data_IF_540058898590
#
_entry.id   IF_540058898590
#
_cell.length_a   1.000
_cell.length_b   1.000
_cell.length_c   1.000
_cell.angle_alpha   90.00
_cell.angle_beta   90.00
_cell.angle_gamma   90.00
#
_symmetry.space_group_name_H-M   'P 1'
#
loop_
_entity.id
_entity.type
_entity.pdbx_description
1 polymer ?
#
# COMPACT_ATOMS: atom_id res chain seq x y z
N UNK A 1 -30.58 25.32 0.18
CA UNK A 1 -29.83 26.49 0.18
C UNK A 1 -28.71 25.09 -0.28
N UNK A 2 -27.50 25.85 -1.02
CA UNK A 2 -26.31 25.29 -0.92
C UNK A 2 -25.66 25.85 -0.04
N UNK A 3 -24.56 24.84 1.07
CA UNK A 3 -23.26 25.38 1.76
C UNK A 3 -22.20 25.53 1.50
N UNK A 4 -21.67 26.44 2.15
CA UNK A 4 -20.34 26.92 2.28
C UNK A 4 -19.42 26.30 1.19
N UNK A 5 -19.11 24.71 1.72
CA UNK A 5 -18.25 23.58 0.62
C UNK A 5 -18.43 23.52 -0.49
N UNK A 6 -19.93 23.52 -0.82
CA UNK A 6 -20.68 23.48 -2.10
C UNK A 6 -20.40 24.26 -2.41
N UNK A 7 -20.73 25.47 -2.12
CA UNK A 7 -20.59 26.86 -2.87
C UNK A 7 -18.97 27.21 -3.31
N UNK A 8 -17.96 27.03 -2.47
CA UNK A 8 -16.91 26.61 -3.02
C UNK A 8 -16.36 25.85 -4.20
N UNK A 9 -17.16 24.71 -3.68
CA UNK A 9 -16.22 23.55 -4.98
C UNK A 9 -17.25 24.22 -6.38
N UNK A 10 -18.43 24.90 -6.45
CA UNK A 10 -18.73 25.50 -7.68
C UNK A 10 -18.35 26.50 -8.35
N UNK A 11 -17.23 27.08 -7.28
CA UNK A 11 -16.53 28.42 -7.35
C UNK A 11 -14.97 28.14 -8.22
N UNK A 12 -14.77 26.62 -7.36
CA UNK A 12 -13.05 26.07 -7.96
C UNK A 12 -13.11 26.16 -9.49
N UNK A 13 -12.21 26.62 -9.94
CA UNK A 13 -11.46 26.52 -11.03
C UNK A 13 -11.40 24.80 -11.78
N UNK A 14 -11.74 24.16 -13.23
CA UNK A 14 -11.67 22.50 -13.25
C UNK A 14 -10.33 22.58 -13.80
N UNK A 15 -9.60 21.13 -13.84
CA UNK A 15 -8.48 21.29 -14.67
C UNK A 15 -8.38 21.54 -15.42
N UNK A 16 -9.45 21.46 -16.91
CA UNK A 16 -9.42 21.95 -18.42
C UNK A 16 -9.19 23.30 -18.19
N UNK A 17 -9.69 24.17 -17.22
CA UNK A 17 -9.55 25.50 -17.11
C UNK A 17 -8.19 25.37 -16.66
N UNK A 18 -7.44 25.03 -15.92
CA UNK A 18 -5.98 25.13 -15.14
C UNK A 18 -5.18 24.96 -16.78
N UNK A 19 -4.98 23.68 -17.42
CA UNK A 19 -4.08 23.63 -18.59
C UNK A 19 -4.41 23.86 -19.64
N UNK A 20 -5.45 25.62 -19.81
CA UNK A 20 -5.35 26.25 -20.76
C UNK A 20 -4.87 27.50 -20.34
N UNK A 21 -4.71 27.86 -19.07
CA UNK A 21 -4.02 28.71 -18.40
C UNK A 21 -3.12 29.57 -18.83
N UNK A 22 -2.67 30.34 -18.97
CA UNK A 22 -1.54 31.32 -19.89
C UNK A 22 -0.44 30.88 -18.06
N UNK A 23 -0.29 30.77 -17.39
CA UNK A 23 0.17 30.82 -15.63
C UNK A 23 0.82 29.08 -16.32
N UNK A 24 -0.04 28.45 -16.57
CA UNK A 24 0.26 26.71 -16.35
C UNK A 24 1.04 26.35 -17.37
N UNK A 25 0.87 27.31 -18.70
CA UNK A 25 1.62 26.67 -19.89
C UNK A 25 2.88 27.25 -19.67
N UNK A 26 3.24 28.61 -18.86
CA UNK A 26 4.40 29.17 -18.87
C UNK A 26 5.78 28.16 -18.60
N UNK A 27 6.55 27.76 -19.35
CA UNK A 27 7.54 26.74 -18.86
C UNK A 27 6.78 25.19 -18.63
N UNK A 28 6.07 24.69 -18.90
CA UNK A 28 5.31 23.29 -18.59
C UNK A 28 6.50 22.77 -19.68
N UNK A 29 7.41 21.59 -18.99
CA UNK A 29 7.72 20.92 -19.39
C UNK A 29 7.29 19.82 -20.59
N UNK A 30 7.80 19.63 -21.39
CA UNK A 30 7.18 18.65 -22.96
C UNK A 30 6.79 17.03 -22.27
N UNK A 31 7.31 16.32 -21.62
CA UNK A 31 7.27 15.17 -20.84
C UNK A 31 5.79 15.04 -20.21
N UNK A 32 5.24 16.63 -19.63
CA UNK A 32 3.93 16.40 -19.00
C UNK A 32 2.81 17.36 -19.86
N UNK A 33 3.26 18.09 -21.20
CA UNK A 33 2.14 18.35 -22.37
C UNK A 33 1.28 17.32 -22.75
N UNK A 34 0.40 16.98 -23.59
CA UNK A 34 -0.48 16.28 -23.80
C UNK A 34 0.09 15.08 -25.02
N UNK A 35 0.21 14.05 -24.91
CA UNK A 35 1.12 13.29 -25.91
C UNK A 35 2.56 12.93 -24.98
N UNK A 36 3.21 14.05 -24.02
CA UNK A 36 4.57 14.09 -23.53
C UNK A 36 4.47 13.00 -23.14
N UNK A 37 5.78 11.50 -23.01
CA UNK A 37 5.73 10.65 -22.28
C UNK A 37 6.93 10.35 -21.18
N UNK A 38 6.55 10.23 -20.29
CA UNK A 38 7.54 9.85 -19.33
C UNK A 38 8.56 8.83 -18.94
N UNK A 39 9.26 8.27 -20.33
CA UNK A 39 9.59 6.91 -20.11
C UNK A 39 10.96 6.64 -19.47
N UNK A 40 10.50 6.28 -18.08
CA UNK A 40 11.29 5.98 -17.16
C UNK A 40 11.57 4.49 -17.00
N UNK A 41 12.69 3.86 -17.56
CA UNK A 41 12.99 2.56 -17.57
C UNK A 41 13.59 2.35 -16.09
N UNK A 42 12.99 2.69 -14.78
CA UNK A 42 13.95 2.74 -13.60
C UNK A 42 13.81 0.92 -13.34
N UNK A 43 14.88 0.28 -13.22
CA UNK A 43 14.91 -0.60 -12.72
C UNK A 43 14.42 -1.12 -10.76
N UNK A 44 14.35 0.26 -10.37
CA UNK A 44 13.90 -0.19 -8.95
C UNK A 44 12.11 0.27 -9.27
N UNK A 45 11.36 0.23 -10.71
CA UNK A 45 9.85 0.57 -11.18
C UNK A 45 9.77 -0.35 -12.62
N UNK A 46 10.07 -1.96 -12.46
CA UNK A 46 9.49 -2.41 -13.55
C UNK A 46 8.43 -2.46 -13.64
N UNK A 47 8.22 -2.64 -15.31
CA UNK A 47 6.55 -2.76 -15.75
C UNK A 47 6.18 -3.99 -15.46
N UNK A 48 4.94 -4.41 -15.12
CA UNK A 48 4.32 -5.50 -14.53
C UNK A 48 2.80 -5.06 -15.38
N UNK A 49 2.33 -6.57 -15.53
CA UNK A 49 0.90 -6.41 -16.62
C UNK A 49 -0.21 -6.63 -15.51
N UNK A 50 -1.69 -5.86 -15.33
CA UNK A 50 -2.01 -6.14 -14.74
C UNK A 50 -2.53 -8.23 -14.36
N UNK A 51 -2.50 -8.71 -15.32
CA UNK A 51 -2.75 -10.03 -15.13
C UNK A 51 -1.50 -10.50 -13.69
N UNK A 52 -0.51 -10.03 -14.15
CA UNK A 52 0.64 -10.28 -13.01
C UNK A 52 0.49 -9.70 -11.47
N UNK A 53 0.09 -8.65 -11.59
CA UNK A 53 -0.44 -7.99 -10.54
C UNK A 53 -1.59 -8.19 -9.88
N UNK A 54 -2.53 -8.86 -10.05
CA UNK A 54 -3.49 -9.91 -9.52
C UNK A 54 -2.92 -11.24 -9.54
N UNK A 55 -2.26 -11.55 -10.47
CA UNK A 55 -1.98 -12.78 -9.55
C UNK A 55 -1.03 -12.91 -8.49
N UNK A 56 -0.24 -12.06 -8.30
CA UNK A 56 0.75 -11.66 -6.80
C UNK A 56 0.23 -11.26 -5.66
N UNK A 57 -1.01 -10.35 -5.68
CA UNK A 57 -2.13 -10.17 -4.85
C UNK A 57 -3.11 -11.28 -4.48
N UNK A 58 -3.24 -12.40 -5.35
CA UNK A 58 -4.11 -13.73 -5.44
C UNK A 58 -3.04 -14.60 -4.56
N UNK A 59 -1.68 -14.47 -4.91
CA UNK A 59 -0.85 -15.81 -4.05
C UNK A 59 -1.02 -15.15 -2.40
N UNK A 60 -0.57 -13.64 -2.55
CA UNK A 60 -0.16 -12.89 -0.77
C UNK A 60 -1.43 -13.09 0.14
N UNK A 61 -2.83 -13.21 -1.03
CA UNK A 61 -3.75 -13.42 0.01
C UNK A 61 -3.97 -14.98 0.94
N UNK A 62 -3.43 -15.88 0.19
CA UNK A 62 -3.50 -17.44 0.76
C UNK A 62 -2.90 -17.03 1.75
N UNK A 63 -3.19 -17.28 3.21
CA UNK A 63 -2.28 -17.71 3.91
C UNK A 63 -1.73 -18.91 4.15
N UNK A 64 -0.29 -19.11 3.35
CA UNK A 64 0.26 -20.68 3.11
C UNK A 64 -0.28 -21.36 4.94
N UNK A 65 -0.51 -22.29 4.97
CA UNK A 65 -0.90 -23.12 5.92
C UNK A 65 0.74 -23.30 6.49
N UNK A 66 1.07 -22.98 7.46
CA UNK A 66 2.03 -22.67 8.51
C UNK A 66 1.94 -24.25 8.97
N UNK A 67 2.97 -24.80 8.74
CA UNK A 67 3.40 -26.48 8.91
C UNK A 67 2.41 -26.34 10.35
N UNK A 68 1.93 -27.18 10.45
CA UNK A 68 0.86 -27.17 11.86
C UNK A 68 2.03 -27.54 12.80
N UNK A 69 2.35 -26.63 13.60
CA UNK A 69 3.05 -27.32 14.80
C UNK A 69 2.98 -28.79 15.53
N UNK A 70 3.07 -29.64 14.69
CA UNK A 70 3.33 -31.07 14.97
C UNK A 70 3.76 -31.26 16.39
N UNK A 71 3.65 -32.08 17.18
CA UNK A 71 4.61 -32.17 18.39
C UNK A 71 5.82 -32.69 18.12
N UNK A 72 6.41 -32.61 17.05
CA UNK A 72 8.22 -33.26 16.68
C UNK A 72 8.62 -32.43 15.97
N UNK A 73 9.09 -31.14 15.84
CA UNK A 73 10.36 -30.61 15.26
C UNK A 73 11.44 -30.86 16.24
N UNK A 74 11.44 -32.00 16.46
CA UNK A 74 13.25 -32.94 16.93
C UNK A 74 14.31 -32.67 15.83
N UNK A 75 14.71 -31.58 15.80
CA UNK A 75 15.72 -30.96 14.49
C UNK A 75 16.67 -30.01 15.17
N UNK A 76 17.32 -30.18 16.41
CA UNK A 76 18.18 -29.87 16.71
C UNK A 76 17.96 -29.37 18.29
N UNK A 77 18.04 -29.92 19.31
CA UNK A 77 18.01 -30.33 20.52
C UNK A 77 18.99 -29.32 20.70
N UNK A 78 19.64 -28.16 20.96
CA UNK A 78 20.61 -27.71 22.00
C UNK A 78 19.76 -27.68 22.87
N UNK A 79 20.54 -28.08 23.91
CA UNK A 79 20.34 -27.98 25.66
C UNK A 79 20.24 -27.06 25.95
N UNK A 80 19.39 -26.46 26.37
CA UNK A 80 18.97 -25.46 26.94
C UNK A 80 18.20 -25.32 28.29
N UNK A 81 18.76 -26.37 29.28
CA UNK A 81 17.85 -26.13 30.34
C UNK A 81 18.81 -25.26 31.29
N UNK A 82 18.88 -24.25 31.36
CA UNK A 82 19.62 -23.70 32.12
C UNK A 82 19.11 -22.00 31.70
N UNK A 83 18.02 -22.17 31.12
CA UNK A 83 17.65 -20.19 31.29
C UNK A 83 16.27 -20.04 32.41
N UNK A 84 16.60 -19.65 33.63
CA UNK A 84 15.94 -19.27 34.38
C UNK A 84 15.03 -18.34 34.72
N UNK A 85 14.05 -18.61 34.46
CA UNK A 85 13.19 -17.74 35.25
C UNK A 85 12.98 -16.43 34.77
N UNK A 86 12.21 -15.85 33.78
CA UNK A 86 11.93 -14.09 33.36
C UNK A 86 10.37 -14.29 33.02
N UNK A 87 9.54 -13.93 34.26
CA UNK A 87 8.08 -13.62 34.19
C UNK A 87 7.92 -13.15 32.75
N UNK A 88 7.29 -14.07 31.92
CA UNK A 88 6.11 -13.42 30.54
C UNK A 88 5.18 -12.97 31.02
N UNK A 89 5.45 -12.17 32.03
CA UNK A 89 3.44 -11.08 32.04
C UNK A 89 3.77 -10.31 31.38
N UNK A 90 3.19 -10.29 30.44
CA UNK A 90 1.94 -9.35 29.72
C UNK A 90 1.18 -9.65 28.66
N UNK A 91 0.36 -10.46 28.73
CA UNK A 91 -0.76 -10.64 27.26
C UNK A 91 -1.73 -9.60 27.28
N UNK A 92 -1.33 -8.11 26.72
CA UNK A 92 -2.42 -7.63 26.72
C UNK A 92 -2.76 -7.76 25.26
N UNK A 93 -4.16 -8.35 25.13
CA UNK A 93 -4.46 -8.20 24.40
C UNK A 93 -5.73 -7.00 23.88
N UNK A 94 -4.98 -5.94 23.10
CA UNK A 94 -5.37 -5.16 22.30
C UNK A 94 -6.02 -4.88 20.83
N UNK A 95 -7.06 -5.15 20.81
CA UNK A 95 -8.02 -4.36 19.43
C UNK A 95 -8.75 -5.16 18.62
N UNK A 96 -9.73 -6.14 18.93
CA UNK A 96 -10.68 -6.44 17.55
C UNK A 96 -11.01 -5.14 16.95
N UNK A 97 -10.64 -5.39 15.36
CA UNK A 97 -10.82 -4.61 14.54
C UNK A 97 -12.22 -4.75 14.11
N UNK A 98 -13.46 -4.48 14.00
CA UNK A 98 -14.58 -4.32 13.81
C UNK A 98 -14.29 -3.83 12.24
N UNK A 99 -14.58 -4.72 11.32
CA UNK A 99 -14.73 -3.80 10.03
C UNK A 99 -16.51 -3.86 9.52
N UNK A 100 -17.13 -3.13 9.68
CA UNK A 100 -18.33 -2.37 9.47
C UNK A 100 -18.57 -2.99 8.16
N UNK A 101 -19.32 -3.77 7.74
CA UNK A 101 -19.86 -4.12 6.22
C UNK A 101 -20.62 -2.90 5.86
#
# INVERSE_FOLDING_TARGET
MLNVSQIVLLQRITIPEIKNDPWFLKNLPIELMEGGSFQSNDVNNPSQSVEEILSIIREAKTLHDVVKPGPHLVGGIMDLDDLDDADIEDVETSGDFVCSL
#
